data_IF_598188996084
#
_entry.id   IF_598188996084
#
_cell.length_a   1.000
_cell.length_b   1.000
_cell.length_c   1.000
_cell.angle_alpha   90.00
_cell.angle_beta   90.00
_cell.angle_gamma   90.00
#
_symmetry.space_group_name_H-M   'P 1'
#
loop_
_entity.id
_entity.type
_entity.pdbx_description
1 polymer ?
#
# COMPACT_ATOMS: atom_id res chain seq x y z
N UNK A 1 26.22 13.26 22.52
CA UNK A 1 25.15 12.34 22.67
C UNK A 1 24.00 12.36 21.57
N UNK A 2 23.51 13.55 20.84
CA UNK A 2 22.72 14.14 19.81
C UNK A 2 23.24 13.45 18.36
N UNK A 3 24.33 13.14 18.20
CA UNK A 3 24.72 12.57 16.88
C UNK A 3 24.88 11.08 17.01
N UNK A 4 24.96 10.41 18.08
CA UNK A 4 24.29 8.93 18.09
C UNK A 4 23.24 8.70 18.02
N UNK A 5 22.15 9.60 19.16
CA UNK A 5 20.60 9.80 18.72
C UNK A 5 20.37 10.10 17.34
N UNK A 6 20.71 10.82 16.53
CA UNK A 6 20.55 11.11 15.30
C UNK A 6 20.96 9.91 14.01
N UNK A 7 21.95 9.51 14.42
CA UNK A 7 22.30 7.86 13.92
C UNK A 7 21.28 6.96 14.04
N UNK A 8 21.17 6.46 15.06
CA UNK A 8 20.43 5.65 15.67
C UNK A 8 18.58 5.98 14.82
N UNK A 9 18.43 7.05 15.08
CA UNK A 9 16.91 7.49 14.39
C UNK A 9 17.12 7.38 12.65
N UNK A 10 18.20 7.59 12.78
CA UNK A 10 18.15 7.61 10.82
C UNK A 10 18.07 5.84 10.26
N UNK A 11 18.97 5.22 11.50
CA UNK A 11 18.99 3.80 11.12
C UNK A 11 17.49 3.20 11.58
N UNK A 12 17.30 3.05 12.62
CA UNK A 12 15.75 3.02 12.89
C UNK A 12 14.43 3.14 11.51
N UNK A 13 14.55 4.49 11.40
CA UNK A 13 13.80 5.08 10.14
C UNK A 13 14.07 4.37 8.73
N UNK A 14 15.26 3.54 8.73
CA UNK A 14 15.71 2.95 7.59
C UNK A 14 15.46 1.51 7.36
N UNK A 15 15.18 1.06 8.47
CA UNK A 15 15.08 -0.44 8.55
C UNK A 15 13.42 -0.80 8.24
N UNK A 16 13.15 -2.23 7.40
CA UNK A 16 11.84 -2.77 6.80
C UNK A 16 11.17 -3.09 8.51
N UNK A 17 12.14 -3.45 9.05
CA UNK A 17 11.36 -3.95 10.51
C UNK A 17 10.93 -3.13 11.28
N UNK A 18 11.64 -1.69 11.33
CA UNK A 18 10.82 -1.04 12.27
C UNK A 18 9.16 -0.15 12.32
N UNK A 19 8.78 -0.34 10.82
CA UNK A 19 7.30 -0.30 10.23
C UNK A 19 6.73 -1.28 11.19
N UNK A 20 7.07 -2.46 10.66
CA UNK A 20 6.24 -3.96 10.98
C UNK A 20 6.14 -3.98 12.45
N UNK A 21 6.86 -4.02 13.26
CA UNK A 21 6.99 -3.12 14.78
C UNK A 21 6.22 -2.52 15.26
N UNK A 22 6.46 -1.04 14.87
CA UNK A 22 5.35 -0.03 15.82
C UNK A 22 3.75 -0.47 15.19
N UNK A 23 3.09 -1.21 13.73
CA UNK A 23 2.17 -1.70 13.22
C UNK A 23 1.98 -2.20 14.46
N UNK A 24 2.48 -3.44 14.95
CA UNK A 24 2.20 -4.45 15.79
C UNK A 24 1.72 -3.44 17.20
N UNK A 25 2.55 -2.63 17.69
CA UNK A 25 2.97 -2.02 19.14
C UNK A 25 1.30 -1.31 18.84
N UNK A 26 0.99 -0.59 17.87
CA UNK A 26 -0.29 0.56 17.67
C UNK A 26 -1.74 -0.63 17.86
N UNK A 27 -1.13 -1.69 17.13
CA UNK A 27 -2.55 -2.91 17.25
C UNK A 27 -2.44 -2.76 18.73
N UNK A 28 -1.45 -3.51 19.36
CA UNK A 28 -1.84 -3.93 20.71
C UNK A 28 -2.02 -2.70 21.33
N UNK A 29 -2.04 -1.33 21.42
CA UNK A 29 -2.45 -0.08 22.18
C UNK A 29 -3.70 -0.27 21.86
N UNK A 30 -4.27 -0.55 20.92
CA UNK A 30 -5.50 -0.28 19.87
C UNK A 30 -6.74 -1.17 20.97
N UNK A 31 -5.90 -2.50 21.30
CA UNK A 31 -6.69 -3.38 21.55
C UNK A 31 -6.79 -3.45 23.17
N UNK A 32 -5.72 -2.98 23.65
CA UNK A 32 -5.57 -2.73 25.35
C UNK A 32 -6.60 -1.57 25.39
N UNK A 33 -6.56 0.28 24.67
CA UNK A 33 -7.12 1.01 24.57
C UNK A 33 -8.60 0.36 24.52
N UNK A 34 -9.28 -0.18 23.74
CA UNK A 34 -10.35 -0.27 23.50
C UNK A 34 -11.40 -1.16 24.45
N UNK A 35 -10.27 -1.98 25.10
CA UNK A 35 -11.05 -2.93 26.14
C UNK A 35 -10.69 -2.81 27.97
N UNK A 36 -9.98 -1.36 27.85
CA UNK A 36 -9.57 -1.37 29.39
C UNK A 36 -9.97 0.30 29.38
N UNK A 37 -10.16 1.21 28.52
CA UNK A 37 -10.60 2.34 28.38
C UNK A 37 -11.98 3.01 28.39
N UNK A 38 -12.90 1.38 28.31
CA UNK A 38 -14.15 1.96 28.39
C UNK A 38 -14.30 2.53 27.07
N UNK A 39 -16.00 3.12 26.65
CA UNK A 39 -16.28 3.94 25.87
C UNK A 39 -14.89 5.14 25.07
N UNK A 40 -13.73 5.37 25.62
CA UNK A 40 -12.94 6.66 25.48
C UNK A 40 -12.60 6.65 23.90
N UNK A 41 -12.23 4.80 23.83
CA UNK A 41 -11.55 4.65 22.30
C UNK A 41 -12.80 5.19 20.91
N UNK A 42 -13.77 4.97 21.48
CA UNK A 42 -14.76 4.70 20.26
C UNK A 42 -15.36 6.55 19.98
N UNK A 43 -15.12 7.40 21.54
CA UNK A 43 -15.61 8.73 21.71
C UNK A 43 -14.37 9.51 20.82
N UNK A 44 -12.76 8.81 21.39
CA UNK A 44 -12.16 9.71 20.64
C UNK A 44 -11.71 9.41 19.00
N UNK A 45 -12.14 8.22 18.24
CA UNK A 45 -12.26 8.74 16.91
C UNK A 45 -13.30 8.69 16.63
N UNK A 46 -14.18 8.92 16.79
CA UNK A 46 -15.44 9.16 16.35
C UNK A 46 -15.59 10.83 16.69
N UNK A 47 -15.25 11.33 17.33
CA UNK A 47 -14.93 13.04 17.51
C UNK A 47 -14.76 13.61 16.05
N UNK A 48 -15.73 14.72 15.84
CA UNK A 48 -15.73 14.86 14.24
C UNK A 48 -14.58 16.45 14.04
N UNK A 49 -13.94 16.73 13.32
CA UNK A 49 -13.17 17.38 13.00
C UNK A 49 -13.38 18.01 11.65
N UNK A 50 -13.80 19.39 11.63
CA UNK A 50 -14.67 19.85 10.34
C UNK A 50 -13.66 21.15 9.61
N UNK A 51 -13.52 21.51 8.36
CA UNK A 51 -12.78 22.02 8.20
C UNK A 51 -13.76 23.11 6.97
N UNK A 52 -14.17 24.12 7.35
CA UNK A 52 -14.84 25.07 6.75
C UNK A 52 -13.93 25.94 5.82
N UNK A 53 -14.15 25.97 4.83
CA UNK A 53 -13.93 27.61 4.35
C UNK A 53 -14.56 28.25 3.03
N UNK A 54 -15.31 29.26 4.51
CA UNK A 54 -16.64 29.93 3.96
C UNK A 54 -17.18 29.07 3.74
N UNK A 55 -18.35 29.77 2.69
CA UNK A 55 -19.70 28.71 2.20
C UNK A 55 -19.84 27.83 0.78
N UNK A 56 -18.11 28.10 1.01
CA UNK A 56 -17.55 27.13 -0.63
C UNK A 56 -17.54 25.84 0.05
N UNK A 57 -16.67 25.70 0.71
CA UNK A 57 -15.92 24.43 1.18
C UNK A 57 -16.24 23.50 2.54
N UNK A 58 -17.06 23.07 2.78
CA UNK A 58 -16.82 22.12 4.31
C UNK A 58 -17.04 20.67 3.88
N UNK A 59 -15.85 20.09 4.81
CA UNK A 59 -15.79 18.73 5.10
C UNK A 59 -15.69 18.30 6.48
N UNK A 60 -16.88 18.22 6.84
CA UNK A 60 -16.80 17.44 8.51
C UNK A 60 -17.08 15.99 8.74
N UNK A 61 -15.96 15.29 9.26
CA UNK A 61 -15.48 13.89 9.37
C UNK A 61 -15.22 13.59 10.83
N UNK A 62 -15.46 12.22 11.20
CA UNK A 62 -14.66 11.70 12.21
C UNK A 62 -13.15 11.58 11.95
N UNK A 63 -12.72 11.87 12.90
CA UNK A 63 -11.09 11.21 13.11
C UNK A 63 -10.60 10.33 12.34
N UNK A 64 -11.12 8.89 12.78
CA UNK A 64 -11.23 7.86 11.90
C UNK A 64 -11.40 8.22 10.66
N UNK A 65 -12.20 8.44 9.88
CA UNK A 65 -12.56 8.57 8.41
C UNK A 65 -11.84 9.64 7.73
N UNK A 66 -10.96 10.44 9.00
CA UNK A 66 -9.58 11.17 8.06
C UNK A 66 -8.84 10.75 7.88
N UNK A 67 -8.56 9.85 8.72
CA UNK A 67 -7.68 8.56 8.54
C UNK A 67 -7.49 7.42 7.86
N UNK A 68 -8.75 7.05 7.22
CA UNK A 68 -8.99 6.18 6.65
C UNK A 68 -9.01 7.05 4.98
N UNK A 69 -9.60 7.76 5.00
CA UNK A 69 -9.58 8.62 3.82
C UNK A 69 -8.85 9.67 3.38
N UNK A 70 -8.18 10.33 4.54
CA UNK A 70 -6.76 11.25 4.29
C UNK A 70 -5.48 10.64 4.27
N UNK A 71 -4.97 10.16 5.14
CA UNK A 71 -3.82 9.34 5.54
C UNK A 71 -3.47 7.81 4.62
N UNK A 72 -4.55 7.19 4.91
CA UNK A 72 -4.64 6.12 3.63
C UNK A 72 -4.25 6.18 2.21
N UNK A 73 -4.86 7.64 1.60
CA UNK A 73 -4.20 7.92 0.41
C UNK A 73 -2.83 8.25 0.08
N UNK A 74 -2.03 7.79 1.44
CA UNK A 74 -0.13 8.37 0.98
C UNK A 74 -0.19 7.02 1.18
N UNK A 75 -0.42 6.16 1.92
CA UNK A 75 -0.54 4.67 1.41
C UNK A 75 -1.01 3.92 0.36
N UNK A 76 -2.06 4.07 -0.20
CA UNK A 76 -2.06 3.60 -1.84
C UNK A 76 -1.52 4.42 -2.80
N UNK A 77 -1.13 5.61 -2.72
CA UNK A 77 0.03 6.41 -3.12
C UNK A 77 1.43 5.89 -3.33
N UNK A 78 1.80 5.27 -2.11
CA UNK A 78 3.45 4.55 -2.05
C UNK A 78 2.94 3.37 -3.03
N UNK A 79 1.81 2.67 -2.54
CA UNK A 79 1.90 1.42 -3.26
C UNK A 79 1.85 1.38 -4.97
N UNK A 80 0.81 2.37 -5.33
CA UNK A 80 0.90 2.49 -6.60
C UNK A 80 2.24 2.81 -7.19
N UNK A 81 3.17 3.82 -6.67
CA UNK A 81 4.19 3.94 -7.56
C UNK A 81 5.35 2.87 -7.43
N UNK A 82 5.47 1.86 -6.38
CA UNK A 82 6.06 0.75 -6.36
C UNK A 82 5.34 -0.18 -7.65
N UNK A 83 4.21 0.00 -7.46
CA UNK A 83 3.20 -1.05 -8.49
C UNK A 83 4.03 -0.57 -10.28
N UNK A 84 3.94 0.61 -10.67
CA UNK A 84 4.18 1.10 -11.60
C UNK A 84 5.74 1.28 -11.56
N UNK A 85 6.70 1.27 -10.93
CA UNK A 85 7.87 1.10 -10.50
C UNK A 85 8.16 0.00 -11.42
N UNK A 86 7.41 -1.65 -10.39
CA UNK A 86 7.82 -2.39 -10.61
C UNK A 86 7.18 -3.26 -12.76
N UNK A 87 6.32 -2.67 -12.74
CA UNK A 87 5.70 -2.84 -14.36
C UNK A 87 6.59 -1.77 -15.68
N UNK A 88 7.18 -0.57 -14.69
CA UNK A 88 8.34 -0.37 -16.24
C UNK A 88 9.77 -0.86 -15.85
N UNK A 89 10.16 -1.11 -14.99
CA UNK A 89 11.76 -1.48 -14.50
C UNK A 89 11.86 -2.50 -13.86
N UNK A 90 10.84 -3.07 -13.31
CA UNK A 90 11.25 -4.26 -11.97
C UNK A 90 10.83 -5.40 -12.73
N UNK A 91 11.00 -6.39 -11.58
CA UNK A 91 10.25 -8.14 -12.11
C UNK A 91 9.31 -8.07 -13.01
N UNK A 92 8.41 -6.99 -12.78
CA UNK A 92 6.60 -7.18 -13.38
C UNK A 92 7.00 -7.22 -15.43
N UNK A 93 8.09 -6.18 -15.53
CA UNK A 93 8.85 -5.91 -16.89
C UNK A 93 8.99 -7.35 -18.09
N UNK A 94 9.48 -8.54 -17.06
CA UNK A 94 9.56 -9.90 -18.33
C UNK A 94 8.36 -10.56 -17.98
N UNK A 95 7.26 -11.20 -18.85
CA UNK A 95 6.50 -11.57 -18.98
C UNK A 95 6.97 -12.92 -18.28
N UNK A 96 8.01 -13.76 -18.66
CA UNK A 96 7.81 -14.96 -18.23
C UNK A 96 8.35 -15.30 -16.84
N UNK A 97 9.02 -14.36 -16.40
CA UNK A 97 9.50 -14.44 -14.82
C UNK A 97 8.10 -13.59 -13.73
N UNK A 98 7.58 -12.57 -14.37
CA UNK A 98 6.45 -12.16 -13.70
C UNK A 98 5.26 -13.33 -13.76
N UNK A 99 5.03 -14.35 -15.03
CA UNK A 99 3.68 -14.53 -15.15
C UNK A 99 3.42 -15.66 -13.76
N UNK A 100 4.55 -16.18 -13.27
CA UNK A 100 4.21 -17.01 -11.72
C UNK A 100 3.78 -16.16 -10.91
N UNK A 101 4.31 -15.34 -10.11
CA UNK A 101 3.72 -14.37 -9.16
C UNK A 101 2.39 -13.87 -9.23
N UNK A 102 2.37 -13.48 -10.91
CA UNK A 102 1.05 -12.85 -11.18
C UNK A 102 -0.03 -13.84 -11.17
N UNK A 103 -0.02 -15.05 -12.00
CA UNK A 103 -0.86 -16.23 -11.73
C UNK A 103 -1.12 -16.43 -10.05
N UNK A 104 -0.37 -16.59 -9.13
CA UNK A 104 -0.44 -17.16 -7.98
C UNK A 104 -1.04 -15.57 -7.25
N UNK A 105 -0.98 -14.26 -7.28
CA UNK A 105 -1.83 -13.21 -6.68
C UNK A 105 -3.25 -13.31 -7.01
N UNK A 106 -3.32 -14.11 -8.46
CA UNK A 106 -4.65 -13.85 -9.16
C UNK A 106 -5.61 -14.98 -8.72
N UNK A 107 -4.65 -15.92 -8.40
CA UNK A 107 -5.51 -17.12 -7.57
C UNK A 107 -5.84 -16.75 -6.56
N UNK A 108 -4.65 -16.18 -5.54
CA UNK A 108 -4.68 -15.43 -4.42
C UNK A 108 -5.67 -14.66 -3.57
N UNK A 109 -5.85 -13.84 -4.68
CA UNK A 109 -7.60 -13.17 -4.40
C UNK A 109 -8.53 -14.44 -4.92
N UNK A 110 -8.86 -14.57 -5.74
CA UNK A 110 -9.96 -15.56 -5.79
C UNK A 110 -10.21 -16.76 -4.97
N UNK A 111 -9.40 -17.31 -5.09
CA UNK A 111 -9.58 -18.60 -3.96
C UNK A 111 -10.34 -18.47 -2.69
N UNK A 112 -9.21 -17.44 -1.97
CA UNK A 112 -9.72 -17.05 -0.40
C UNK A 112 -11.34 -16.20 -0.99
N UNK A 113 -11.76 -15.72 -2.09
CA UNK A 113 -12.72 -15.52 -2.25
C UNK A 113 -13.99 -16.43 -2.67
N UNK A 114 -13.79 -17.17 -2.92
CA UNK A 114 -14.68 -18.65 -3.45
C UNK A 114 -14.81 -19.26 -2.05
N UNK A 115 -13.55 -19.49 -1.10
CA UNK A 115 -13.91 -19.67 0.00
C UNK A 115 -14.36 -19.00 1.28
N UNK A 116 -14.33 -17.90 1.39
CA UNK A 116 -15.41 -16.99 2.36
C UNK A 116 -16.68 -17.45 1.27
N UNK A 117 -17.12 -17.03 0.46
CA UNK A 117 -18.70 -16.94 -0.26
C UNK A 117 -18.87 -18.37 0.31
N UNK A 118 -18.59 -19.55 0.32
CA UNK A 118 -18.83 -20.39 0.12
C UNK A 118 -19.40 -20.97 1.48
N UNK A 119 -18.59 -20.56 2.51
CA UNK A 119 -18.85 -20.08 4.32
C UNK A 119 -20.44 -19.77 4.42
N UNK A 120 -20.29 -18.60 3.76
CA UNK A 120 -21.63 -17.51 3.69
C UNK A 120 -22.30 -17.14 2.94
N UNK A 121 -22.51 -17.86 1.76
CA UNK A 121 -23.82 -18.24 0.81
C UNK A 121 -25.20 -18.22 1.31
N UNK A 122 -25.88 -17.23 1.39
CA UNK A 122 -27.01 -17.22 1.50
C UNK A 122 -27.19 -16.16 2.92
N UNK A 123 -26.47 -15.69 4.03
CA UNK A 123 -26.36 -14.67 4.40
C UNK A 123 -26.10 -13.17 4.09
N UNK A 124 -26.47 -12.40 4.80
CA UNK A 124 -26.27 -11.07 4.91
C UNK A 124 -24.83 -10.72 4.75
N UNK A 125 -24.01 -11.14 4.96
CA UNK A 125 -22.36 -10.90 4.88
C UNK A 125 -22.19 -11.16 4.13
N UNK A 126 -22.25 -12.24 2.85
CA UNK A 126 -21.69 -12.36 1.83
C UNK A 126 -21.12 -11.39 0.78
N UNK A 127 -21.52 -10.19 1.26
CA UNK A 127 -20.84 -9.29 0.55
C UNK A 127 -19.48 -9.07 1.48
N UNK A 128 -19.73 -9.48 2.23
CA UNK A 128 -17.78 -9.42 2.82
C UNK A 128 -16.57 -10.03 2.79
N UNK A 129 -17.04 -10.79 1.15
CA UNK A 129 -15.93 -11.36 0.57
C UNK A 129 -14.30 -10.84 0.10
N UNK A 130 -14.74 -9.29 -0.08
CA UNK A 130 -13.63 -8.26 -0.10
C UNK A 130 -11.81 -8.05 1.18
N UNK A 131 -12.77 -8.57 2.59
CA UNK A 131 -12.00 -8.86 3.50
C UNK A 131 -10.70 -9.66 3.49
N UNK A 132 -10.78 -10.92 2.54
CA UNK A 132 -10.33 -11.99 2.56
C UNK A 132 -9.17 -11.97 1.52
N UNK A 133 -9.92 -11.12 0.68
CA UNK A 133 -8.36 -11.06 -0.89
C UNK A 133 -7.05 -10.17 -0.79
N UNK A 134 -6.92 -8.97 0.72
CA UNK A 134 -5.83 -8.98 0.60
C UNK A 134 -4.71 -9.65 1.44
N UNK A 135 -3.53 -9.23 1.47
CA UNK A 135 -2.15 -9.79 2.16
C UNK A 135 -1.69 -8.14 2.33
N UNK A 136 -1.34 -7.92 3.71
CA UNK A 136 -0.36 -7.47 4.35
C UNK A 136 0.62 -7.18 4.32
N UNK A 137 1.35 -6.31 3.47
CA UNK A 137 2.85 -6.11 3.06
C UNK A 137 3.51 -5.75 3.46
N UNK A 138 3.42 -4.63 4.64
CA UNK A 138 4.03 -4.33 5.87
C UNK A 138 4.51 -5.34 6.72
N UNK A 139 3.80 -6.32 7.41
CA UNK A 139 3.80 -7.27 8.09
C UNK A 139 4.76 -8.26 7.53
N UNK A 140 4.47 -9.32 6.29
CA UNK A 140 4.76 -9.80 5.61
C UNK A 140 6.63 -9.48 5.09
N UNK A 141 7.02 -8.17 4.98
CA UNK A 141 8.19 -7.53 4.53
C UNK A 141 9.06 -7.37 5.96
N UNK A 142 8.25 -7.49 6.53
CA UNK A 142 8.79 -7.33 8.46
C UNK A 142 9.43 -8.51 8.66
N UNK A 143 8.09 -9.71 8.54
CA UNK A 143 9.12 -11.06 8.53
C UNK A 143 10.28 -11.18 7.93
N UNK A 144 9.91 -10.76 7.08
CA UNK A 144 10.94 -11.49 5.90
C UNK A 144 12.33 -10.80 6.53
N UNK A 145 12.53 -9.42 6.68
CA UNK A 145 13.68 -8.96 7.59
C UNK A 145 13.79 -9.78 8.38
N UNK A 146 13.20 -10.27 9.51
CA UNK A 146 13.47 -10.62 11.14
C UNK A 146 14.58 -11.81 10.36
N UNK A 147 14.25 -12.77 9.46
CA UNK A 147 14.15 -13.87 8.60
C UNK A 147 16.00 -13.33 7.65
N UNK A 148 15.94 -11.93 7.69
CA UNK A 148 17.32 -11.76 7.04
C UNK A 148 17.76 -12.67 5.66
N UNK A 149 19.55 -12.58 5.63
CA UNK A 149 19.82 -13.79 4.89
C UNK A 149 20.16 -15.10 4.74
N UNK A 150 18.81 -15.78 5.62
CA UNK A 150 18.58 -16.95 5.44
C UNK A 150 17.51 -17.06 4.31
N UNK A 151 16.65 -16.29 3.97
CA UNK A 151 16.12 -16.91 2.87
C UNK A 151 16.75 -16.37 1.61
N UNK A 152 15.98 -16.93 0.33
CA UNK A 152 16.70 -16.68 -1.20
C UNK A 152 16.47 -15.50 -1.06
N UNK A 153 17.16 -14.47 -1.87
CA UNK A 153 17.41 -13.14 -2.22
C UNK A 153 15.73 -13.39 -3.85
N UNK A 154 15.39 -14.47 -4.42
CA UNK A 154 14.44 -14.71 -5.33
C UNK A 154 13.21 -14.84 -4.24
N UNK A 155 13.31 -15.57 -3.48
CA UNK A 155 11.45 -15.75 -2.63
C UNK A 155 11.17 -14.03 -2.01
N UNK A 156 12.06 -13.54 -1.81
CA UNK A 156 11.91 -11.98 -1.08
C UNK A 156 11.31 -11.68 -2.24
N UNK A 157 11.64 -11.44 -3.68
CA UNK A 157 11.24 -10.92 -5.03
C UNK A 157 9.93 -11.41 -5.36
N UNK A 158 9.66 -12.53 -5.07
CA UNK A 158 8.42 -13.46 -5.91
C UNK A 158 7.15 -12.88 -4.63
N UNK A 159 7.86 -12.95 -3.50
CA UNK A 159 6.24 -12.25 -2.26
C UNK A 159 6.16 -10.32 -2.21
N UNK A 160 7.53 -10.12 -2.64
CA UNK A 160 7.01 -8.40 -3.02
C UNK A 160 6.17 -8.23 -4.44
N UNK A 161 6.48 -8.94 -5.13
CA UNK A 161 6.13 -9.00 -6.42
C UNK A 161 4.32 -9.41 -6.54
N UNK A 162 4.30 -10.56 -5.98
CA UNK A 162 2.79 -10.87 -5.51
C UNK A 162 2.06 -10.03 -4.84
N UNK A 163 2.88 -9.62 -3.47
CA UNK A 163 2.62 -8.55 -2.49
C UNK A 163 1.77 -7.53 -3.44
N UNK A 164 2.04 -6.86 -4.64
CA UNK A 164 2.43 -5.59 -5.54
C UNK A 164 0.84 -6.09 -5.87
N UNK A 165 0.85 -7.29 -6.62
CA UNK A 165 -0.08 -7.21 -7.64
C UNK A 165 -1.59 -8.13 -6.73
N UNK A 166 -1.39 -8.56 -5.55
CA UNK A 166 -2.31 -8.51 -4.73
C UNK A 166 -3.20 -7.23 -4.38
N UNK A 167 -2.10 -6.03 -3.83
CA UNK A 167 -2.69 -5.07 -3.50
C UNK A 167 -3.31 -3.87 -4.44
N UNK A 168 -2.73 -4.23 -6.03
CA UNK A 168 -3.63 -3.54 -6.81
C UNK A 168 -4.58 -4.38 -7.08
N UNK A 169 -4.75 -5.84 -7.05
CA UNK A 169 -6.54 -6.33 -7.25
C UNK A 169 -7.35 -5.71 -5.85
N UNK A 170 -6.84 -6.13 -5.07
CA UNK A 170 -7.83 -5.60 -3.67
C UNK A 170 -8.20 -4.21 -4.20
N UNK A 171 -7.32 -3.34 -4.31
CA UNK A 171 -7.69 -1.65 -4.61
C UNK A 171 -8.73 -1.30 -5.91
N UNK A 172 -8.85 -2.82 -6.67
CA UNK A 172 -9.38 -2.38 -8.04
C UNK A 172 -10.92 -3.01 -7.57
N UNK A 173 -10.47 -4.10 -6.49
CA UNK A 173 -12.33 -4.85 -5.99
C UNK A 173 -12.34 -3.30 -5.20
N UNK A 174 -12.00 -2.75 -4.44
CA UNK A 174 -12.41 -1.97 -3.45
C UNK A 174 -13.11 -0.61 -4.42
N UNK A 175 -12.43 -0.44 -5.82
CA UNK A 175 -13.22 0.59 -6.41
C UNK A 175 -14.73 0.04 -7.29
N UNK A 176 -14.90 -0.51 -7.49
CA UNK A 176 -15.18 -1.10 -8.32
C UNK A 176 -17.03 -2.03 -7.33
N UNK A 177 -16.43 -2.60 -6.30
CA UNK A 177 -17.88 -3.39 -5.65
C UNK A 177 -18.19 -2.39 -4.53
N UNK A 178 -16.96 -1.86 -3.77
CA UNK A 178 -17.67 -1.46 -2.61
C UNK A 178 -17.92 0.35 -2.53
N UNK A 179 -18.12 0.46 -4.03
CA UNK A 179 -18.82 1.88 -4.51
C UNK A 179 -20.21 2.01 -4.22
N UNK A 180 -20.81 2.93 -3.44
CA UNK A 180 -22.54 2.64 -3.25
C UNK A 180 -23.07 3.78 -4.17
N UNK A 181 -22.42 4.70 -4.14
CA UNK A 181 -23.17 6.23 -4.85
C UNK A 181 -21.95 6.96 -5.84
N UNK A 182 -22.32 7.01 -6.83
CA UNK A 182 -21.54 7.76 -7.78
C UNK A 182 -22.41 9.57 -8.22
N UNK A 183 -21.31 10.61 -8.03
CA UNK A 183 -21.78 11.58 -8.45
C UNK A 183 -21.11 11.68 -10.05
N UNK A 184 -21.34 11.60 -11.11
CA UNK A 184 -20.47 12.05 -12.10
C UNK A 184 -20.01 13.33 -12.63
N UNK A 185 -20.38 14.52 -12.27
CA UNK A 185 -19.91 15.98 -12.22
C UNK A 185 -18.45 15.58 -11.50
N UNK A 186 -17.91 15.23 -10.63
CA UNK A 186 -17.18 15.75 -9.61
C UNK A 186 -15.85 14.38 -10.33
N UNK A 187 -16.98 13.29 -11.22
CA UNK A 187 -15.47 12.59 -11.64
C UNK A 187 -15.12 13.08 -13.04
N UNK A 188 -15.61 13.80 -14.07
CA UNK A 188 -15.65 14.65 -15.12
C UNK A 188 -14.36 15.25 -14.76
N UNK A 189 -14.29 15.73 -13.36
CA UNK A 189 -12.94 16.88 -12.60
C UNK A 189 -12.02 16.10 -12.55
N UNK A 190 -12.32 14.79 -12.13
CA UNK A 190 -10.73 13.78 -12.17
C UNK A 190 -10.64 13.10 -13.27
N UNK A 191 -11.41 13.50 -14.38
CA UNK A 191 -10.63 12.94 -15.76
C UNK A 191 -10.02 13.75 -16.31
N UNK A 192 -10.29 15.37 -16.05
CA UNK A 192 -9.96 16.90 -16.71
C UNK A 192 -8.25 16.66 -15.75
N UNK A 193 -8.48 16.45 -14.52
CA UNK A 193 -6.90 16.62 -13.60
C UNK A 193 -6.26 15.38 -13.71
N UNK A 194 -6.33 14.27 -14.24
CA UNK A 194 -5.80 12.95 -14.83
C UNK A 194 -5.50 13.93 -16.31
N UNK A 195 -6.04 13.86 -17.20
CA UNK A 195 -5.83 14.68 -18.30
C UNK A 195 -4.59 15.83 -18.24
N UNK A 196 -4.90 16.79 -17.30
CA UNK A 196 -3.60 17.93 -16.97
C UNK A 196 -2.53 16.79 -16.24
N UNK A 197 -2.49 16.53 -15.49
CA UNK A 197 -1.07 15.89 -14.89
C UNK A 197 -0.46 14.83 -16.36
N UNK A 198 -0.95 13.93 -17.08
CA UNK A 198 -0.75 13.75 -18.50
C UNK A 198 -0.03 14.69 -19.29
N UNK A 199 -0.69 15.87 -19.41
CA UNK A 199 0.21 16.90 -20.17
C UNK A 199 1.53 17.13 -19.67
N UNK A 200 1.62 17.69 -18.30
CA UNK A 200 2.45 18.41 -17.18
C UNK A 200 3.71 16.92 -17.10
N UNK A 201 3.50 15.75 -17.30
CA UNK A 201 4.28 14.38 -17.45
C UNK A 201 4.67 14.99 -18.88
N UNK A 202 4.00 15.02 -20.21
CA UNK A 202 4.37 15.24 -21.12
C UNK A 202 5.60 16.36 -21.66
N UNK A 203 4.71 17.87 -21.24
CA UNK A 203 5.80 18.94 -20.75
C UNK A 203 7.38 18.64 -20.14
N UNK A 204 7.55 17.18 -19.24
CA UNK A 204 8.86 16.90 -18.54
C UNK A 204 8.74 18.25 -17.29
N UNK A 205 7.33 18.04 -17.02
CA UNK A 205 8.00 19.08 -15.66
C UNK A 205 8.06 17.97 -14.45
N UNK A 206 9.06 18.32 -13.96
CA UNK A 206 9.27 17.48 -12.78
C UNK A 206 9.17 17.81 -11.34
N UNK A 207 8.66 19.05 -11.13
CA UNK A 207 8.24 19.63 -10.01
C UNK A 207 7.47 19.02 -8.73
N UNK A 208 7.31 18.43 -7.83
CA UNK A 208 6.82 17.80 -7.03
C UNK A 208 5.78 18.28 -6.28
N UNK A 209 5.98 20.02 -6.14
CA UNK A 209 4.90 20.58 -5.89
C UNK A 209 3.38 20.34 -6.30
N UNK A 210 3.72 20.45 -8.06
CA UNK A 210 2.47 20.40 -8.63
C UNK A 210 2.31 18.72 -8.76
N UNK A 211 2.62 17.47 -8.51
CA UNK A 211 2.05 16.59 -8.19
C UNK A 211 1.00 16.53 -7.08
N UNK A 212 1.97 17.07 -5.68
CA UNK A 212 0.78 16.96 -4.70
C UNK A 212 -0.15 18.25 -4.34
N UNK A 213 0.03 19.03 -5.07
CA UNK A 213 -1.28 19.49 -4.94
C UNK A 213 -2.29 19.33 -6.25
N UNK A 214 -1.68 18.19 -7.27
CA UNK A 214 -3.11 17.60 -8.53
C UNK A 214 -3.61 16.60 -7.36
N UNK A 215 -3.38 15.89 -6.60
CA UNK A 215 -3.52 14.43 -5.27
C UNK A 215 -4.30 15.06 -4.80
N UNK A 216 -3.90 16.49 -4.02
CA UNK A 216 -5.19 16.95 -2.98
C UNK A 216 -6.16 17.45 -3.62
N UNK A 217 -6.22 17.52 -5.00
CA UNK A 217 -7.25 18.18 -5.64
C UNK A 217 -8.17 16.73 -5.90
N UNK A 218 -7.76 16.23 -6.72
CA UNK A 218 -8.18 14.43 -7.02
C UNK A 218 -8.73 14.13 -5.44
N UNK A 219 -7.85 13.88 -4.81
CA UNK A 219 -8.78 13.61 -3.25
C UNK A 219 -9.71 14.44 -3.06
N UNK A 220 -10.40 15.56 -2.74
CA UNK A 220 -11.35 16.64 -2.58
C UNK A 220 -12.26 15.73 -3.95
N UNK A 221 -11.87 15.64 -5.36
CA UNK A 221 -12.78 15.22 -6.37
C UNK A 221 -13.41 13.98 -6.58
N UNK A 222 -12.46 12.75 -5.98
CA UNK A 222 -13.31 11.83 -5.31
C UNK A 222 -13.98 11.59 -4.11
N UNK A 223 -14.01 12.03 -2.72
CA UNK A 223 -14.52 12.61 -1.99
C UNK A 223 -15.77 13.10 -2.18
N UNK A 224 -15.83 14.44 -3.43
CA UNK A 224 -17.05 14.76 -3.57
C UNK A 224 -18.31 13.73 -4.81
N UNK A 225 -17.10 12.93 -5.03
CA UNK A 225 -18.14 11.83 -6.03
C UNK A 225 -18.70 10.64 -5.45
N UNK A 226 -18.28 10.48 -3.97
CA UNK A 226 -19.29 9.28 -3.48
C UNK A 226 -18.42 8.02 -3.90
N UNK A 227 -16.61 8.04 -4.17
CA UNK A 227 -15.94 7.22 -4.10
C UNK A 227 -14.90 6.96 -3.42
N UNK A 228 -14.72 5.99 -3.00
CA UNK A 228 -13.81 5.99 -1.98
C UNK A 228 -12.30 7.11 -2.21
N UNK A 229 -12.29 7.56 -1.11
CA UNK A 229 -11.20 9.08 -1.59
C UNK A 229 -9.39 8.73 -1.39
N UNK A 230 -9.67 7.36 -1.03
CA UNK A 230 -8.31 6.75 -1.60
C UNK A 230 -8.00 6.46 -2.20
N UNK A 231 -8.59 6.06 -3.75
CA UNK A 231 -8.03 6.27 -5.04
C UNK A 231 -7.53 7.32 -5.56
N UNK A 232 -8.01 8.53 -5.06
CA UNK A 232 -7.32 9.78 -5.73
C UNK A 232 -5.47 9.32 -5.66
N UNK A 233 -5.20 8.71 -4.45
CA UNK A 233 -3.55 8.14 -4.18
C UNK A 233 -3.53 7.13 -5.45
N UNK A 234 -3.55 6.13 -5.90
CA UNK A 234 -3.94 5.08 -7.11
C UNK A 234 -3.68 6.17 -8.43
N UNK A 235 -4.65 6.52 -8.70
CA UNK A 235 -4.07 7.46 -9.86
C UNK A 235 -3.56 8.05 -9.99
N UNK A 236 -3.06 8.66 -9.28
CA UNK A 236 -1.97 10.42 -9.04
C UNK A 236 -0.70 9.51 -8.79
N UNK A 237 -0.24 7.61 -8.25
CA UNK A 237 0.83 6.94 -8.83
C UNK A 237 0.89 6.88 -9.21
N UNK A 238 -0.26 5.83 -10.20
CA UNK A 238 -0.11 5.22 -11.97
C UNK A 238 0.27 6.49 -12.80
N UNK A 239 0.19 7.81 -12.76
CA UNK A 239 0.05 9.05 -13.66
C UNK A 239 1.22 9.38 -13.45
N UNK A 240 2.26 9.17 -12.38
CA UNK A 240 3.77 9.57 -12.19
C UNK A 240 4.69 9.07 -13.14
N UNK A 241 5.41 9.67 -13.65
CA UNK A 241 6.46 9.05 -14.73
C UNK A 241 7.71 8.45 -13.75
N UNK A 242 7.78 7.27 -14.78
CA UNK A 242 8.93 6.45 -14.21
C UNK A 242 10.08 6.36 -15.68
N UNK A 243 10.67 6.52 -15.52
CA UNK A 243 12.10 5.94 -16.85
C UNK A 243 12.99 5.92 -15.77
N UNK A 244 14.02 5.24 -16.71
CA UNK A 244 15.42 4.61 -16.44
C UNK A 244 16.37 6.14 -16.38
N UNK A 245 17.07 6.44 -15.60
CA UNK A 245 18.52 7.32 -15.80
C UNK A 245 19.08 7.19 -17.13
N UNK A 246 18.73 8.54 -17.72
CA UNK A 246 19.37 9.27 -19.12
C UNK A 246 21.44 9.12 -18.76
N UNK A 247 21.96 8.63 -19.74
CA UNK A 247 23.13 8.33 -19.22
C UNK A 247 24.29 9.93 -19.11
N UNK A 248 22.97 10.90 -19.95
CA UNK A 248 23.70 12.22 -20.09
C UNK A 248 23.11 12.93 -19.10
N UNK A 249 21.98 12.66 -18.31
CA UNK A 249 21.92 13.16 -17.87
C UNK A 249 22.20 12.92 -15.91
N UNK A 250 22.97 11.56 -16.04
CA UNK A 250 24.02 11.12 -15.09
C UNK A 250 25.40 11.21 -14.80
N UNK A 251 25.50 11.94 -16.38
CA UNK A 251 27.04 12.53 -16.84
C UNK A 251 26.98 14.11 -16.09
N UNK A 252 25.71 14.38 -16.53
CA UNK A 252 26.04 16.49 -16.07
C UNK A 252 25.49 16.16 -14.85
N UNK A 253 24.94 15.26 -14.21
CA UNK A 253 24.70 15.53 -12.32
C UNK A 253 26.56 15.33 -12.17
N UNK A 254 27.41 14.35 -12.68
CA UNK A 254 28.13 14.35 -12.19
C UNK A 254 29.37 15.40 -12.27
N UNK A 255 29.13 16.20 -13.24
CA UNK A 255 29.93 17.19 -13.95
C UNK A 255 29.66 19.06 -12.47
N UNK A 256 28.00 18.71 -13.02
CA UNK A 256 27.87 19.96 -11.78
C UNK A 256 28.33 19.55 -10.25
N UNK A 257 28.14 18.42 -9.93
CA UNK A 257 28.85 17.85 -8.26
C UNK A 257 30.10 17.98 -8.38
N UNK A 258 30.88 17.92 -9.33
CA UNK A 258 32.20 18.20 -9.35
C UNK A 258 32.51 19.88 -9.41
N UNK A 259 32.07 20.29 -10.45
CA UNK A 259 32.25 22.09 -10.28
C UNK A 259 31.21 22.11 -8.76
N UNK A 260 31.10 21.80 -8.28
CA UNK A 260 30.73 22.09 -6.56
C UNK A 260 31.71 21.98 -5.66
N UNK A 261 32.50 20.71 -6.01
CA UNK A 261 33.62 20.04 -5.15
C UNK A 261 34.55 21.66 -5.23
N UNK A 262 34.59 22.17 -6.79
CA UNK A 262 35.95 22.77 -7.10
C UNK A 262 35.58 24.37 -6.09
N UNK A 263 34.13 24.68 -6.29
CA UNK A 263 33.43 26.22 -5.97
C UNK A 263 32.53 25.62 -5.28
N UNK A 264 32.73 25.64 -3.61
CA UNK A 264 31.28 25.27 -2.54
C UNK A 264 30.85 26.61 -2.75
N UNK A 265 30.13 27.22 -3.19
CA UNK A 265 29.15 28.13 -3.36
C UNK A 265 27.61 27.55 -3.22
N UNK A 266 26.86 28.54 -2.76
CA UNK A 266 25.32 28.51 -2.78
C UNK A 266 24.86 27.64 -4.43
N UNK A 267 25.26 28.86 -5.03
CA UNK A 267 25.17 28.70 -6.60
C UNK A 267 25.20 27.57 -7.54
N UNK A 268 26.68 26.61 -6.96
CA UNK A 268 26.85 25.78 -7.79
C UNK A 268 26.33 24.46 -6.53
N UNK A 269 25.97 24.26 -5.52
CA UNK A 269 25.38 23.45 -4.90
C UNK A 269 24.06 23.41 -5.24
N UNK A 270 23.30 24.34 -5.51
CA UNK A 270 21.96 24.14 -6.54
C UNK A 270 21.99 23.75 -7.44
N UNK A 271 22.84 24.17 -8.43
CA UNK A 271 22.59 23.38 -9.52
C UNK A 271 23.19 21.93 -9.73
N UNK A 272 24.27 21.45 -8.78
CA UNK A 272 24.55 19.94 -8.26
C UNK A 272 23.32 19.24 -7.97
N UNK A 273 22.66 19.85 -7.08
CA UNK A 273 21.15 19.22 -6.35
C UNK A 273 20.22 19.62 -7.70
N UNK A 274 19.90 20.25 -8.55
CA UNK A 274 19.11 20.21 -9.41
C UNK A 274 19.36 18.79 -10.64
N UNK A 275 21.06 19.01 -10.95
CA UNK A 275 21.30 18.10 -11.89
C UNK A 275 20.93 16.03 -11.33
N UNK A 276 21.56 16.34 -10.15
CA UNK A 276 20.90 15.07 -9.73
C UNK A 276 19.32 14.64 -9.86
N UNK A 277 18.27 15.63 -9.13
CA UNK A 277 17.44 16.02 -9.51
C UNK A 277 16.89 15.22 -10.67
N UNK A 278 17.21 15.71 -11.37
CA UNK A 278 16.94 15.36 -13.17
C UNK A 278 17.40 14.00 -13.54
N UNK A 279 18.14 13.47 -12.49
CA UNK A 279 18.83 12.03 -13.21
C UNK A 279 17.84 11.08 -12.67
N UNK A 280 17.11 11.42 -11.60
CA UNK A 280 16.60 10.50 -11.07
C UNK A 280 14.87 10.68 -11.50
N UNK A 281 14.07 9.51 -11.69
CA UNK A 281 12.42 9.98 -11.91
C UNK A 281 11.92 10.39 -10.63
N UNK A 282 10.50 11.12 -11.12
CA UNK A 282 10.24 11.33 -9.46
C UNK A 282 9.51 10.25 -9.28
N UNK A 283 8.79 8.87 -9.60
CA UNK A 283 8.50 7.98 -9.01
C UNK A 283 9.51 7.72 -7.26
N UNK A 284 10.77 7.33 -7.75
CA UNK A 284 11.15 7.18 -7.22
C UNK A 284 11.81 7.74 -6.24
N UNK A 285 12.21 9.03 -6.18
CA UNK A 285 12.17 10.28 -5.23
C UNK A 285 10.80 10.26 -4.06
N UNK A 286 9.69 10.26 -4.72
CA UNK A 286 7.98 9.92 -4.33
C UNK A 286 8.58 8.87 -3.07
N UNK A 287 8.89 7.49 -3.88
CA UNK A 287 8.99 6.95 -2.73
C UNK A 287 10.16 7.09 -1.87
N UNK A 288 11.06 7.29 -1.81
CA UNK A 288 12.16 7.23 -0.97
C UNK A 288 11.69 8.64 -0.03
N UNK A 289 10.84 9.61 -0.03
CA UNK A 289 10.42 10.85 0.10
C UNK A 289 8.99 10.13 1.83
N UNK A 290 8.17 9.10 0.82
CA UNK A 290 6.80 8.81 1.24
C UNK A 290 7.23 7.43 2.38
N UNK A 291 7.93 6.61 1.59
CA UNK A 291 7.74 5.08 2.41
C UNK A 291 8.42 5.44 4.18
N UNK A 292 9.44 6.25 4.26
CA UNK A 292 9.42 6.70 5.90
C UNK A 292 8.26 6.84 6.54
N UNK A 293 7.32 7.83 5.78
CA UNK A 293 5.71 8.50 6.42
C UNK A 293 4.95 7.89 6.46
N UNK A 294 4.96 7.01 5.37
CA UNK A 294 3.70 5.93 5.50
C UNK A 294 3.99 4.87 6.63
N UNK A 295 4.87 4.16 6.34
CA UNK A 295 5.43 3.24 7.12
C UNK A 295 5.40 3.13 8.95
N UNK A 296 5.93 4.66 8.96
CA UNK A 296 6.20 4.68 10.14
C UNK A 296 5.27 6.23 11.06
N UNK A 297 4.12 6.01 10.27
CA UNK A 297 3.33 6.79 10.98
C UNK A 297 2.27 6.48 10.45
N UNK A 298 1.86 6.64 9.03
CA UNK A 298 0.19 6.21 8.35
C UNK A 298 -0.07 4.87 9.20
N UNK A 299 0.70 4.30 8.53
CA UNK A 299 -0.11 2.66 8.76
C UNK A 299 0.17 2.25 10.45
N UNK A 300 0.92 2.59 11.53
CA UNK A 300 0.47 2.73 12.59
C UNK A 300 -0.44 3.21 13.35
N UNK A 301 -1.05 4.98 12.56
CA UNK A 301 -2.17 5.60 13.00
C UNK A 301 -3.19 4.94 12.71
N UNK A 302 -3.18 4.80 11.49
CA UNK A 302 -4.18 3.86 11.09
C UNK A 302 -4.76 2.36 11.50
N UNK A 303 -3.73 1.14 11.89
CA UNK A 303 -4.32 0.80 12.78
C UNK A 303 -4.44 0.74 14.27
N UNK A 304 -3.93 1.76 14.80
CA UNK A 304 -4.67 2.52 16.15
C UNK A 304 -5.66 2.64 16.11
N UNK A 305 -5.94 3.52 14.62
CA UNK A 305 -7.71 3.62 15.09
C UNK A 305 -8.86 2.92 14.69
N UNK A 306 -8.31 1.54 13.75
CA UNK A 306 -9.11 0.32 13.36
C UNK A 306 -9.12 -0.62 13.73
N UNK A 307 -7.94 -1.17 14.47
CA UNK A 307 -7.79 -2.17 15.14
C UNK A 307 -8.36 -1.95 17.04
N UNK A 308 -9.11 -1.53 16.92
CA UNK A 308 -9.73 -1.51 18.78
C UNK A 308 -10.61 -2.01 18.99
N UNK A 309 -10.71 -3.58 18.67
CA UNK A 309 -11.87 -4.55 18.81
C UNK A 309 -11.79 -5.10 20.33
N UNK A 310 -13.15 -4.89 20.99
CA UNK A 310 -14.20 -5.13 21.91
C UNK A 310 -14.19 -6.19 22.12
N UNK A 311 -13.36 -7.21 23.00
CA UNK A 311 -13.01 -8.51 23.35
C UNK A 311 -13.84 -9.18 24.79
N UNK A 312 -14.92 -9.54 24.47
CA UNK A 312 -15.79 -9.90 25.47
C UNK A 312 -16.17 -11.19 25.32
N UNK A 313 -16.19 -12.34 26.36
CA UNK A 313 -16.81 -13.27 26.37
C UNK A 313 -17.82 -13.81 25.73
N UNK A 314 -18.94 -12.97 25.28
CA UNK A 314 -20.30 -13.12 24.93
C UNK A 314 -19.84 -12.68 23.35
N UNK A 315 -19.02 -11.96 22.61
CA UNK A 315 -18.44 -11.45 21.00
C UNK A 315 -17.33 -12.48 20.89
N UNK A 316 -16.45 -13.27 22.00
CA UNK A 316 -16.13 -14.29 21.46
C UNK A 316 -16.84 -15.99 20.82
N UNK A 317 -18.14 -15.69 21.86
CA UNK A 317 -19.23 -16.99 21.67
C UNK A 317 -20.00 -16.63 20.37
N UNK A 318 -20.37 -15.22 20.42
CA UNK A 318 -20.73 -15.01 18.68
C UNK A 318 -19.93 -15.24 17.83
N UNK A 319 -18.65 -15.00 17.91
CA UNK A 319 -17.59 -15.53 16.93
C UNK A 319 -17.47 -16.79 16.25
N UNK A 320 -17.58 -17.70 17.49
CA UNK A 320 -17.01 -18.80 17.33
C UNK A 320 -18.34 -19.44 16.44
N UNK A 321 -19.52 -18.97 16.64
CA UNK A 321 -20.86 -19.41 15.73
C UNK A 321 -20.73 -19.00 14.47
N UNK A 322 -20.37 -17.87 14.28
CA UNK A 322 -20.56 -16.93 13.03
C UNK A 322 -19.87 -17.39 11.95
N UNK A 323 -20.69 -17.59 10.73
CA UNK A 323 -19.84 -18.47 9.19
C UNK A 323 -19.09 -17.42 8.88
N UNK A 324 -19.05 -16.14 9.17
CA UNK A 324 -18.51 -14.98 8.88
C UNK A 324 -16.88 -15.24 9.50
N UNK A 325 -17.13 -15.27 10.45
CA UNK A 325 -15.47 -15.57 11.57
C UNK A 325 -14.93 -17.20 11.14
N UNK A 326 -15.28 -18.12 10.60
CA UNK A 326 -14.67 -19.41 9.83
C UNK A 326 -14.54 -19.29 8.45
N UNK A 327 -15.40 -18.33 7.82
CA UNK A 327 -14.89 -17.82 6.69
C UNK A 327 -13.83 -17.04 6.22
N UNK A 328 -13.54 -15.72 7.16
CA UNK A 328 -12.24 -14.88 7.04
C UNK A 328 -11.32 -16.28 7.11
N UNK A 329 -11.26 -16.93 8.42
CA UNK A 329 -10.05 -17.78 8.90
C UNK A 329 -9.89 -18.61 7.96
N UNK A 330 -10.84 -19.82 7.24
CA UNK A 330 -10.31 -20.35 6.12
C UNK A 330 -9.90 -19.85 4.91
N UNK A 331 -10.78 -18.55 4.78
CA UNK A 331 -10.30 -17.62 3.16
C UNK A 331 -8.80 -16.82 3.46
N UNK A 332 -8.00 -16.37 4.75
CA UNK A 332 -7.37 -16.00 4.65
C UNK A 332 -5.91 -16.80 5.22
N UNK A 333 -6.21 -17.70 5.76
CA UNK A 333 -5.42 -18.78 5.95
C UNK A 333 -5.33 -20.51 5.07
N UNK A 334 -6.30 -20.27 4.75
CA UNK A 334 -6.67 -21.75 3.59
C UNK A 334 -6.66 -21.33 2.76
N UNK A 335 -7.53 -20.20 1.87
CA UNK A 335 -7.34 -19.83 0.31
C UNK A 335 -6.30 -19.10 0.09
N UNK A 336 -5.82 -18.07 0.89
CA UNK A 336 -4.37 -17.36 0.58
C UNK A 336 -3.73 -18.61 0.39
N UNK A 337 -3.18 -19.60 1.00
CA UNK A 337 -1.74 -20.81 1.06
C UNK A 337 -2.07 -21.56 -0.26
N UNK A 338 -3.72 -22.15 -0.79
CA UNK A 338 -3.76 -22.85 -1.58
C UNK A 338 -3.78 -22.03 -2.83
N UNK A 339 -4.55 -20.61 -2.79
CA UNK A 339 -4.43 -19.80 -4.24
C UNK A 339 -2.88 -19.59 -4.62
N UNK A 340 -2.04 -19.22 -3.80
CA UNK A 340 -0.56 -18.94 -3.77
C UNK A 340 0.38 -20.02 -4.13
N UNK A 341 0.19 -20.87 -3.20
CA UNK A 341 0.55 -22.52 -3.28
C UNK A 341 0.42 -23.12 -4.53
N UNK A 342 -0.75 -23.20 -4.91
CA UNK A 342 -1.33 -24.31 -5.83
C UNK A 342 -1.30 -23.82 -7.16
N UNK A 343 -1.77 -22.34 -7.20
CA UNK A 343 -0.86 -21.58 -8.61
C UNK A 343 0.29 -21.49 -8.64
N UNK A 344 0.83 -21.86 -7.84
CA UNK A 344 2.30 -21.65 -8.07
C UNK A 344 3.08 -22.81 -8.68
N UNK A 345 2.18 -23.74 -8.62
CA UNK A 345 2.47 -24.99 -9.13
C UNK A 345 2.16 -25.95 -10.55
N UNK A 346 0.87 -24.75 -10.90
CA UNK A 346 -0.51 -25.14 -12.01
C UNK A 346 0.90 -24.58 -12.95
N UNK A 347 1.19 -23.29 -12.62
CA UNK A 347 1.48 -22.35 -13.19
C UNK A 347 3.03 -22.89 -14.07
N UNK A 348 3.75 -23.38 -13.11
CA UNK A 348 5.40 -23.90 -13.71
C UNK A 348 4.95 -25.43 -14.34
N UNK A 349 4.41 -25.83 -13.77
CA UNK A 349 3.92 -27.37 -14.36
C UNK A 349 3.78 -27.12 -15.98
N UNK A 350 2.21 -26.13 -16.05
CA UNK A 350 2.29 -26.00 -17.22
C UNK A 350 2.83 -24.69 -18.05
N UNK A 351 4.25 -24.81 -17.90
CA UNK A 351 5.19 -23.84 -18.78
C UNK A 351 4.82 -22.41 -18.92
N UNK A 352 3.51 -22.25 -17.93
CA UNK A 352 3.42 -20.05 -17.86
C UNK A 352 4.16 -19.75 -18.00
N UNK A 353 5.17 -20.07 -16.70
CA UNK A 353 6.41 -19.31 -16.55
C UNK A 353 7.42 -20.17 -15.79
N UNK A 354 9.05 -19.52 -15.64
CA UNK A 354 9.61 -20.35 -15.00
C UNK A 354 9.81 -19.76 -13.46
N UNK A 355 10.33 -20.42 -12.48
CA UNK A 355 10.47 -20.03 -10.92
C UNK A 355 12.09 -19.64 -10.99
N UNK A 356 12.28 -18.47 -10.47
CA UNK A 356 13.47 -18.43 -10.36
C UNK A 356 14.76 -19.15 -10.20
N UNK A 357 15.85 -18.69 -10.15
CA UNK A 357 17.12 -20.14 -10.51
C UNK A 357 17.63 -20.08 -9.03
N UNK A 358 17.83 -21.43 -8.29
CA UNK A 358 17.72 -21.54 -6.48
C UNK A 358 16.55 -21.79 -5.93
N UNK A 359 15.17 -21.30 -6.35
CA UNK A 359 13.79 -21.15 -6.06
C UNK A 359 13.12 -22.13 -6.43
N UNK A 360 12.84 -23.48 -4.82
CA UNK A 360 12.60 -24.72 -4.89
C UNK A 360 11.01 -24.35 -4.20
N UNK A 361 9.90 -25.06 -4.21
CA UNK A 361 8.85 -25.87 -3.95
C UNK A 361 8.41 -25.27 -2.70
N UNK A 362 9.56 -26.05 -1.52
CA UNK A 362 9.49 -25.81 -0.40
C UNK A 362 9.66 -24.14 -0.03
N UNK A 363 10.40 -23.60 -0.83
CA UNK A 363 10.43 -21.48 -0.46
C UNK A 363 9.08 -20.78 -0.68
N UNK A 364 8.44 -21.97 -1.78
CA UNK A 364 7.35 -21.03 -2.44
C UNK A 364 6.04 -21.32 -1.26
N UNK A 365 6.08 -23.01 -0.68
CA UNK A 365 5.44 -23.39 0.37
C UNK A 365 5.38 -22.35 1.06
N UNK A 366 6.55 -22.15 2.32
CA UNK A 366 6.59 -21.06 3.38
C UNK A 366 6.47 -19.79 3.13
N UNK A 367 7.07 -19.26 1.95
CA UNK A 367 6.36 -18.20 1.69
C UNK A 367 4.83 -17.73 1.50
N UNK A 368 4.18 -19.20 0.55
CA UNK A 368 2.61 -18.54 0.64
C UNK A 368 1.88 -19.08 1.98
N UNK A 369 2.26 -19.37 3.40
CA UNK A 369 2.19 -19.53 4.55
C UNK A 369 1.90 -17.83 5.08
N UNK A 370 2.80 -17.24 4.52
CA UNK A 370 3.28 -15.68 5.23
C UNK A 370 2.24 -14.93 4.41
N UNK A 371 1.47 -14.89 2.78
CA UNK A 371 0.62 -14.25 2.33
C UNK A 371 -0.70 -14.24 2.70
N UNK A 372 -0.76 -15.24 4.05
CA UNK A 372 -2.40 -15.82 4.84
C UNK A 372 -2.52 -14.50 5.96
N UNK A 373 -1.92 -13.35 6.08
CA UNK A 373 -1.41 -12.42 7.14
C UNK A 373 -2.40 -11.25 6.40
N UNK A 374 -3.76 -10.78 6.56
CA UNK A 374 -4.93 -9.84 5.99
C UNK A 374 -5.21 -9.12 7.62
N UNK A 375 -4.16 -7.58 7.43
CA UNK A 375 -4.85 -6.74 8.36
C UNK A 375 -5.09 -5.32 7.92
N UNK A 376 -4.16 -4.70 7.45
CA UNK A 376 -4.67 -3.41 6.78
C UNK A 376 -5.60 -2.85 6.32
N UNK A 377 -5.52 -3.23 5.03
CA UNK A 377 -6.92 -3.77 3.52
C UNK A 377 -8.00 -4.31 4.52
N UNK A 378 -7.56 -5.30 4.94
CA UNK A 378 -8.77 -6.10 5.74
C UNK A 378 -9.85 -5.15 6.61
N UNK A 379 -9.34 -4.24 7.69
CA UNK A 379 -9.48 -3.34 8.33
C UNK A 379 -10.41 -2.49 7.66
N UNK A 380 -10.17 -1.69 6.53
CA UNK A 380 -10.13 -1.01 5.57
C UNK A 380 -11.33 -0.88 4.78
N UNK A 381 -11.65 -2.64 4.39
CA UNK A 381 -13.13 -3.02 3.83
C UNK A 381 -14.16 -2.98 4.88
N UNK A 382 -14.29 -3.44 5.95
CA UNK A 382 -14.55 -3.78 7.16
C UNK A 382 -15.18 -2.29 7.56
N UNK A 383 -14.57 -1.26 7.65
CA UNK A 383 -14.99 0.12 7.57
C UNK A 383 -15.95 0.92 6.92
#
# INVERSE_FOLDING_TARGET
MLTKFKSSFSAFVRNETSGATLLLAATIVALLWANLGGHSYEHFWHTHFSIHLGDIFSVDMSLQHWINDGLMMMFFFLVSLEVKHDFVMGELREWRRASVPVVAAVAGLIVPALIFYAFNAGTDDADAWGVVISTDTAFVMGILAVFGNRLPVQLRALLVTLAVVDDVGSLLVIATVYTERISFVPLIGVVVIAALLFLVQRARVYRSSVYIAAGATLWLLFLASGVHATIAGVVLGLLLPVFPPERSEVLRAEELTHHFRRTPVASTGSAAVIGILRSVSINERMQLALAPIVNLIVVPVFALSNAGVIISGETLQHAFKSPLTWGIIAGLVGGKYLGVFGASIIATKLRIGELAQCLAYRHINAGSMLTGIGFTISLFIID
#
